data_IF_849052067686
#
_entry.id   IF_849052067686
#
_cell.length_a   1.000
_cell.length_b   1.000
_cell.length_c   1.000
_cell.angle_alpha   90.00
_cell.angle_beta   90.00
_cell.angle_gamma   90.00
#
_symmetry.space_group_name_H-M   'P 1'
#
loop_
_entity.id
_entity.type
_entity.pdbx_description
1 polymer ?
#
# COMPACT_ATOMS: atom_id res chain seq x y z
N UNK A 1 21.32 6.01 -23.88
CA UNK A 1 19.58 5.80 -23.31
C UNK A 1 18.96 6.92 -22.85
N UNK A 2 17.69 7.38 -22.63
CA UNK A 2 16.70 7.84 -22.09
C UNK A 2 16.65 7.57 -20.66
N UNK A 3 16.87 8.16 -19.35
CA UNK A 3 16.60 8.23 -18.20
C UNK A 3 15.29 7.56 -18.11
N UNK A 4 15.24 6.54 -17.23
CA UNK A 4 13.72 5.90 -16.86
C UNK A 4 13.09 6.60 -16.09
N UNK A 5 11.03 6.63 -16.49
CA UNK A 5 10.46 7.17 -16.03
C UNK A 5 10.10 7.03 -14.10
N UNK A 6 10.33 7.96 -13.34
CA UNK A 6 10.11 7.72 -12.00
C UNK A 6 8.77 7.50 -11.22
N UNK A 7 8.43 6.34 -10.78
CA UNK A 7 7.61 5.81 -10.09
C UNK A 7 7.35 6.18 -8.33
N UNK A 8 6.70 6.60 -8.08
CA UNK A 8 6.43 6.89 -6.38
C UNK A 8 5.38 6.08 -6.34
N UNK A 9 5.13 5.02 -4.78
CA UNK A 9 4.48 4.42 -4.45
C UNK A 9 5.08 4.28 -3.24
N UNK A 10 3.84 3.46 -2.29
CA UNK A 10 3.91 3.53 -0.53
C UNK A 10 2.85 3.20 0.50
N UNK A 11 3.00 2.49 1.39
CA UNK A 11 2.42 2.12 2.39
C UNK A 11 2.76 2.64 3.52
N UNK A 12 1.12 2.69 4.44
CA UNK A 12 1.88 3.02 6.18
C UNK A 12 2.18 1.83 6.55
N UNK A 13 2.95 2.01 7.87
CA UNK A 13 3.34 1.04 8.59
C UNK A 13 2.37 0.31 9.60
N UNK A 14 1.20 -0.37 9.65
CA UNK A 14 0.68 -1.09 10.11
C UNK A 14 0.39 -2.36 10.53
N UNK A 15 1.46 -2.88 10.44
CA UNK A 15 2.14 -4.25 10.30
C UNK A 15 2.23 -4.83 9.56
N UNK A 16 2.20 -6.26 9.32
CA UNK A 16 2.80 -7.09 8.24
C UNK A 16 1.94 -7.47 7.63
N UNK A 17 2.41 -7.71 5.93
CA UNK A 17 1.00 -8.22 4.95
C UNK A 17 0.39 -8.92 4.94
N UNK A 18 -0.75 -8.46 4.30
CA UNK A 18 -1.78 -9.45 3.94
C UNK A 18 -2.28 -9.31 2.56
N UNK A 19 -2.72 -10.17 1.99
CA UNK A 19 -3.32 -10.56 0.95
C UNK A 19 -3.87 -9.58 0.10
N UNK A 20 -4.51 -8.43 0.63
CA UNK A 20 -5.29 -7.01 0.28
C UNK A 20 -3.78 -6.01 -0.14
N UNK A 21 -2.89 -6.33 0.83
CA UNK A 21 -1.28 -5.65 0.46
C UNK A 21 -0.71 -6.17 -0.63
N UNK A 22 -0.57 -6.93 -0.62
CA UNK A 22 0.52 -7.86 -1.81
C UNK A 22 -0.72 -8.14 -3.38
N UNK A 23 -1.91 -8.49 -3.14
CA UNK A 23 -2.47 -7.97 -4.45
C UNK A 23 -2.99 -6.82 -4.73
N UNK A 24 -3.29 -5.73 -3.93
CA UNK A 24 -3.17 -4.57 -4.29
C UNK A 24 -2.41 -3.43 -4.62
N UNK A 25 -0.92 -4.09 -4.12
CA UNK A 25 0.03 -2.76 -4.33
C UNK A 25 1.29 -4.28 -5.08
N UNK A 26 2.00 -4.53 -3.61
CA UNK A 26 3.29 -5.14 -4.05
C UNK A 26 3.34 -6.16 -5.37
N UNK A 27 2.56 -6.87 -5.51
CA UNK A 27 2.88 -7.69 -6.67
C UNK A 27 2.76 -6.99 -7.92
N UNK A 28 2.12 -5.53 -8.11
CA UNK A 28 2.65 -4.32 -9.26
C UNK A 28 3.77 -3.90 -9.14
N UNK A 29 4.36 -3.84 -7.76
CA UNK A 29 5.76 -2.72 -7.42
C UNK A 29 7.14 -3.86 -7.62
N UNK A 30 6.45 -4.87 -7.95
CA UNK A 30 7.76 -6.13 -8.86
C UNK A 30 8.00 -6.43 -9.83
N UNK A 31 6.68 -6.67 -10.11
CA UNK A 31 6.66 -6.25 -12.03
C UNK A 31 7.01 -4.63 -12.56
N UNK A 32 6.77 -3.40 -11.78
CA UNK A 32 7.01 -2.59 -12.46
C UNK A 32 8.88 -1.91 -12.30
N UNK A 33 9.04 -3.45 -11.56
CA UNK A 33 11.02 -2.75 -11.16
C UNK A 33 11.82 -2.53 -12.21
N UNK A 34 11.50 -3.32 -13.88
CA UNK A 34 12.35 -3.53 -14.60
C UNK A 34 12.07 -2.32 -16.09
N UNK A 35 10.80 -2.05 -15.59
CA UNK A 35 10.40 -0.88 -16.90
C UNK A 35 10.49 1.13 -16.34
N UNK A 36 10.69 0.72 -14.66
CA UNK A 36 10.61 2.23 -13.98
C UNK A 36 11.85 2.41 -13.08
N UNK A 37 12.44 3.60 -12.87
CA UNK A 37 12.99 3.81 -11.74
C UNK A 37 12.09 4.19 -10.16
N UNK A 38 11.84 2.88 -9.10
CA UNK A 38 11.05 2.60 -8.14
C UNK A 38 11.74 3.61 -6.98
N UNK A 39 10.83 3.93 -6.59
CA UNK A 39 10.86 4.29 -5.43
C UNK A 39 9.22 4.09 -4.27
N UNK A 40 9.79 2.97 -3.58
CA UNK A 40 8.52 2.30 -2.71
C UNK A 40 9.17 2.89 -1.37
N UNK A 41 7.85 3.78 -0.70
CA UNK A 41 8.02 4.35 0.45
C UNK A 41 7.39 3.33 1.41
N UNK A 42 8.02 3.22 2.78
CA UNK A 42 7.55 2.76 4.30
C UNK A 42 7.15 4.18 4.37
N UNK A 43 5.67 4.11 4.55
CA UNK A 43 5.64 5.73 4.85
C UNK A 43 4.53 6.21 5.96
N UNK A 44 6.13 5.94 6.97
CA UNK A 44 6.15 6.48 8.55
C UNK A 44 5.39 7.59 8.93
N UNK A 45 5.35 9.26 8.35
CA UNK A 45 4.73 9.85 8.82
C UNK A 45 3.19 10.09 8.40
N UNK A 46 2.82 9.22 7.44
CA UNK A 46 1.65 9.13 6.86
C UNK A 46 1.24 8.63 8.28
N UNK A 47 1.86 7.33 8.81
CA UNK A 47 1.21 6.43 10.11
C UNK A 47 1.73 7.25 10.98
N UNK A 48 1.99 8.13 11.33
CA UNK A 48 1.57 9.02 13.00
C UNK A 48 0.21 9.66 12.69
N UNK A 49 -0.61 9.84 11.58
CA UNK A 49 -2.07 10.21 11.58
C UNK A 49 -3.23 9.46 12.43
N UNK A 50 -2.39 8.32 12.99
CA UNK A 50 -3.51 7.29 13.53
C UNK A 50 -3.04 7.09 14.94
N UNK A 51 -2.15 8.02 15.51
CA UNK A 51 -1.02 8.12 17.06
C UNK A 51 -0.40 6.57 17.10
N UNK A 52 -0.16 5.68 16.75
CA UNK A 52 -0.04 4.63 16.82
C UNK A 52 0.79 4.41 18.53
N UNK A 53 0.74 3.54 18.88
CA UNK A 53 1.49 3.25 20.09
C UNK A 53 3.11 3.13 19.84
N UNK A 54 3.94 4.08 19.79
CA UNK A 54 5.67 4.07 19.71
C UNK A 54 5.93 2.43 19.74
N UNK A 55 5.99 1.59 20.27
CA UNK A 55 6.24 0.48 20.08
C UNK A 55 6.35 -0.42 19.17
N UNK A 56 5.18 -0.29 19.39
CA UNK A 56 4.48 -0.74 18.09
C UNK A 56 4.66 -0.65 16.64
N UNK A 57 4.83 0.51 16.89
CA UNK A 57 5.27 1.37 15.18
C UNK A 57 5.97 1.24 15.16
N UNK A 58 7.29 1.03 15.50
CA UNK A 58 9.09 0.78 14.88
C UNK A 58 8.60 -0.87 14.87
N UNK A 59 8.19 -1.43 15.82
CA UNK A 59 8.23 -3.17 15.10
C UNK A 59 7.55 -3.32 13.55
N UNK A 60 6.37 -2.24 13.31
CA UNK A 60 5.40 -2.44 12.36
C UNK A 60 6.68 -1.77 11.06
N UNK A 61 7.27 -0.65 10.90
CA UNK A 61 8.07 -0.56 10.33
C UNK A 61 9.36 -1.59 10.00
N UNK A 62 9.55 -2.07 10.26
CA UNK A 62 10.34 -2.97 10.39
C UNK A 62 9.72 -3.89 9.39
N UNK A 63 8.90 -5.05 10.10
CA UNK A 63 8.07 -5.81 9.31
C UNK A 63 7.05 -5.38 8.33
N UNK A 64 6.92 -4.91 8.15
CA UNK A 64 6.53 -3.68 6.59
C UNK A 64 7.72 -3.65 5.32
N UNK A 65 8.92 -3.40 6.20
CA UNK A 65 10.16 -3.44 5.48
C UNK A 65 10.87 -4.67 4.67
N UNK A 66 10.67 -6.03 5.55
CA UNK A 66 10.90 -6.71 5.20
C UNK A 66 9.76 -8.03 4.79
N UNK A 67 9.09 -7.49 4.61
CA UNK A 67 7.89 -7.96 4.05
C UNK A 67 7.80 -7.54 2.47
N UNK A 68 7.79 -6.44 2.60
CA UNK A 68 7.97 -5.98 1.09
C UNK A 68 9.53 -6.64 0.42
N UNK A 69 10.51 -6.62 1.17
CA UNK A 69 12.02 -7.29 0.51
C UNK A 69 11.57 -8.86 0.42
N UNK A 70 10.66 -9.49 1.10
CA UNK A 70 10.25 -10.25 1.35
C UNK A 70 9.58 -11.48 -0.35
N UNK A 71 8.75 -10.26 -0.79
CA UNK A 71 7.83 -10.72 -1.95
C UNK A 71 8.67 -10.41 -3.23
N UNK A 72 9.53 -9.64 -3.04
CA UNK A 72 10.55 -9.08 -4.18
C UNK A 72 10.85 -7.58 -4.41
N UNK A 73 10.11 -7.41 -3.59
CA UNK A 73 10.50 -5.86 -3.75
C UNK A 73 12.34 -5.35 -3.41
N UNK A 74 13.20 -5.01 -4.64
CA UNK A 74 14.46 -4.45 -4.68
C UNK A 74 14.73 -3.27 -3.41
N UNK A 75 15.69 -3.68 -2.60
CA UNK A 75 16.26 -3.64 -1.45
C UNK A 75 16.56 -1.54 -1.61
N UNK A 76 17.02 -1.67 -3.04
CA UNK A 76 17.57 0.13 -3.32
C UNK A 76 16.23 0.90 -3.44
N UNK A 77 15.19 -0.28 -3.88
CA UNK A 77 13.86 0.76 -4.00
C UNK A 77 12.97 1.08 -2.90
N UNK A 78 13.32 0.46 -2.11
CA UNK A 78 12.31 0.52 -0.71
C UNK A 78 13.08 2.14 0.36
N UNK A 79 12.51 2.77 0.52
CA UNK A 79 12.73 3.86 1.74
C UNK A 79 12.31 4.06 2.76
N UNK A 80 12.65 4.37 4.36
CA UNK A 80 12.02 5.25 4.98
C UNK A 80 11.63 6.57 4.66
N UNK A 81 10.53 7.05 5.11
CA UNK A 81 9.70 8.30 4.79
C UNK A 81 10.71 9.54 5.49
N UNK A 82 10.54 9.32 6.89
CA UNK A 82 11.57 10.25 7.63
C UNK A 82 13.02 10.02 7.80
N UNK A 83 13.80 9.33 7.07
CA UNK A 83 14.94 9.14 6.82
C UNK A 83 14.82 10.21 5.41
N UNK A 84 14.15 10.68 4.74
CA UNK A 84 14.26 12.06 3.38
C UNK A 84 13.80 13.03 4.31
N UNK A 85 14.14 13.90 5.17
CA UNK A 85 13.95 15.38 5.82
C UNK A 85 13.27 16.20 4.97
N UNK A 86 13.65 16.02 4.12
CA UNK A 86 13.50 17.17 2.79
C UNK A 86 12.00 17.05 2.31
N UNK A 87 11.30 16.24 2.71
CA UNK A 87 10.20 15.66 2.32
C UNK A 87 9.29 16.83 3.23
N UNK A 88 9.90 17.48 4.41
CA UNK A 88 9.02 17.86 5.58
C UNK A 88 9.04 19.34 4.78
N UNK A 89 10.06 19.93 4.34
CA UNK A 89 10.56 21.38 3.85
C UNK A 89 9.62 21.50 2.61
N UNK A 90 9.47 20.51 1.84
CA UNK A 90 8.69 20.65 0.62
C UNK A 90 7.19 20.48 1.24
N UNK A 91 6.75 19.93 1.64
CA UNK A 91 5.36 19.95 2.24
C UNK A 91 5.14 21.30 3.20
N UNK A 92 6.28 21.70 3.83
CA UNK A 92 5.57 23.43 4.41
C UNK A 92 5.30 23.96 3.04
N UNK A 93 6.53 24.06 2.11
CA UNK A 93 6.19 25.04 0.60
C UNK A 93 5.17 24.84 0.12
N UNK A 94 4.60 23.80 0.22
CA UNK A 94 3.39 23.36 -0.75
C UNK A 94 1.77 23.96 0.45
N UNK A 95 2.02 24.21 1.26
CA UNK A 95 1.31 24.32 2.49
C UNK A 95 1.11 25.75 2.05
N UNK A 96 1.75 26.51 1.53
CA UNK A 96 1.73 27.83 1.19
C UNK A 96 1.06 28.37 0.09
N UNK A 97 1.36 27.54 -0.46
CA UNK A 97 0.49 27.78 -2.07
C UNK A 97 -0.90 26.77 -1.93
N UNK A 98 -1.21 25.63 -1.33
CA UNK A 98 -2.19 24.66 -1.27
C UNK A 98 -3.46 25.51 -0.60
N UNK A 99 -4.77 25.86 -1.76
CA UNK A 99 -6.09 26.71 -1.00
C UNK A 99 -6.32 25.30 0.27
N UNK A 100 -7.19 25.80 0.79
CA UNK A 100 -7.51 25.04 2.20
C UNK A 100 -9.17 24.04 1.41
N UNK A 101 -9.83 24.86 0.60
CA UNK A 101 -10.89 24.24 -0.08
C UNK A 101 -10.77 22.95 -0.81
N UNK A 102 -9.58 22.93 -1.49
CA UNK A 102 -9.05 21.77 -2.14
C UNK A 102 -9.02 19.89 -0.80
N UNK A 103 -8.50 20.45 -0.01
CA UNK A 103 -7.81 19.30 0.74
C UNK A 103 -9.43 18.91 1.46
N UNK A 104 -10.31 20.18 2.09
CA UNK A 104 -11.47 20.11 2.90
C UNK A 104 -12.12 19.07 2.16
N UNK A 105 -12.29 19.20 0.27
CA UNK A 105 -13.43 18.25 -0.54
C UNK A 105 -12.77 17.33 -0.26
N UNK A 106 -11.47 16.42 -0.24
CA UNK A 106 -10.81 15.00 -0.53
C UNK A 106 -11.62 13.94 0.22
N UNK A 107 -12.62 13.14 -0.33
CA UNK A 107 -13.43 12.32 0.19
C UNK A 107 -13.01 11.38 1.11
N UNK A 108 -11.66 11.08 0.91
CA UNK A 108 -10.93 9.79 2.03
C UNK A 108 -10.55 10.83 3.29
N UNK A 109 -10.38 12.42 3.52
CA UNK A 109 -10.60 13.00 4.52
C UNK A 109 -11.75 12.39 5.28
N UNK A 110 -12.62 12.49 4.64
CA UNK A 110 -13.72 12.62 5.24
C UNK A 110 -14.50 11.28 6.15
N UNK A 111 -14.34 10.03 4.98
CA UNK A 111 -14.30 8.66 5.70
C UNK A 111 -12.90 8.27 6.66
N UNK A 112 -12.11 9.14 6.78
CA UNK A 112 -11.06 8.56 8.01
C UNK A 112 -11.31 9.32 9.45
N UNK A 113 -11.83 10.81 8.79
CA UNK A 113 -12.59 11.49 9.77
C UNK A 113 -13.51 10.66 10.88
N UNK A 114 -14.68 10.04 10.52
CA UNK A 114 -15.16 9.19 10.91
C UNK A 114 -15.03 7.80 11.20
N UNK A 115 -14.05 7.68 11.35
CA UNK A 115 -13.44 6.73 11.15
C UNK A 115 -12.27 6.79 12.88
N UNK A 116 -12.10 8.02 13.06
CA UNK A 116 -11.44 8.35 14.09
C UNK A 116 -12.05 9.68 14.87
N UNK A 117 -12.90 9.70 15.10
CA UNK A 117 -13.64 11.03 15.57
C UNK A 117 -13.08 11.83 16.53
N UNK A 118 -12.36 10.96 17.50
CA UNK A 118 -11.88 11.62 18.63
C UNK A 118 -9.90 12.21 18.47
N UNK A 119 -9.90 11.60 16.83
CA UNK A 119 -8.76 11.78 16.23
C UNK A 119 -8.52 12.60 15.27
N UNK A 120 -8.95 13.37 14.78
CA UNK A 120 -8.98 14.51 13.67
C UNK A 120 -7.86 15.65 13.83
N UNK A 121 -7.15 15.57 13.56
CA UNK A 121 -5.79 16.01 13.41
C UNK A 121 -5.41 16.83 12.51
N UNK A 122 -4.05 18.09 12.50
CA UNK A 122 -3.81 18.54 11.52
C UNK A 122 -3.16 17.91 10.59
N UNK A 123 -2.34 16.44 10.94
CA UNK A 123 -1.86 16.00 9.78
C UNK A 123 -2.49 15.37 9.19
N UNK A 124 -3.82 14.22 9.72
CA UNK A 124 -4.89 14.00 8.91
C UNK A 124 -5.46 15.16 8.13
N UNK A 125 -5.86 16.15 8.44
CA UNK A 125 -5.85 17.04 7.33
C UNK A 125 -5.34 17.27 5.84
N UNK A 126 -3.68 17.39 6.32
CA UNK A 126 -2.79 18.33 5.55
C UNK A 126 -2.33 16.93 4.76
N UNK A 127 -2.70 15.62 4.91
CA UNK A 127 -1.59 14.45 4.48
C UNK A 127 -1.86 14.32 3.21
N UNK A 128 -3.05 14.96 1.91
CA UNK A 128 -2.73 14.60 0.59
C UNK A 128 -2.01 15.81 0.31
N UNK A 129 -1.02 16.75 1.14
CA UNK A 129 -0.13 17.85 0.73
C UNK A 129 0.89 17.26 0.92
N UNK A 130 1.06 16.28 1.96
CA UNK A 130 2.01 15.71 2.37
C UNK A 130 2.41 14.73 1.02
N UNK A 131 1.50 13.61 0.71
CA UNK A 131 1.41 13.14 -0.20
C UNK A 131 1.91 13.37 -1.76
N UNK A 132 1.37 14.82 -2.05
CA UNK A 132 1.74 15.48 -3.00
C UNK A 132 3.31 15.70 -2.66
N UNK A 133 3.97 15.95 -1.33
CA UNK A 133 4.99 16.06 -1.61
C UNK A 133 6.26 14.80 -1.73
N UNK A 134 5.41 14.07 -1.36
CA UNK A 134 6.43 12.84 -1.22
C UNK A 134 6.57 12.44 -3.14
N UNK A 135 5.58 12.55 -3.49
CA UNK A 135 5.35 12.61 -5.18
C UNK A 135 6.19 13.09 -5.81
N UNK A 136 6.42 14.44 -5.54
CA UNK A 136 7.18 15.75 -6.32
C UNK A 136 8.37 15.41 -5.65
N UNK A 137 8.79 14.87 -4.66
CA UNK A 137 9.89 15.11 -4.27
C UNK A 137 11.04 14.20 -4.57
N UNK A 138 10.74 13.01 -5.23
CA UNK A 138 11.22 12.23 -6.44
C UNK A 138 11.07 12.65 -7.80
N UNK A 139 10.61 13.92 -8.27
CA UNK A 139 9.98 14.09 -9.70
C UNK A 139 9.47 12.74 -10.49
N UNK A 140 8.15 11.88 -9.71
CA UNK A 140 7.89 10.98 -9.87
C UNK A 140 6.79 11.41 -11.40
N UNK A 141 7.23 10.28 -12.32
CA UNK A 141 6.35 10.81 -13.54
C UNK A 141 4.88 10.16 -13.84
N UNK A 142 4.89 9.02 -12.58
CA UNK A 142 3.76 8.24 -12.60
C UNK A 142 3.53 8.02 -10.98
N UNK A 143 2.53 7.46 -10.89
CA UNK A 143 1.82 6.54 -9.20
C UNK A 143 1.11 5.80 -9.83
N UNK A 144 1.39 4.26 -9.04
CA UNK A 144 0.91 3.12 -9.67
C UNK A 144 -0.65 2.85 -8.62
N UNK A 145 -1.41 3.49 -8.90
CA UNK A 145 -2.67 3.54 -7.38
C UNK A 145 -3.89 2.79 -8.48
N UNK A 146 -4.95 2.48 -7.56
CA UNK A 146 -5.96 2.10 -7.40
C UNK A 146 -6.78 3.30 -7.91
N UNK A 147 -8.41 3.29 -7.96
CA UNK A 147 -9.26 4.01 -8.85
C UNK A 147 -9.40 5.39 -7.47
N UNK A 148 -9.92 4.88 -5.93
CA UNK A 148 -9.76 5.49 -4.72
C UNK A 148 -9.08 6.74 -4.64
N UNK A 149 -7.76 6.20 -5.20
CA UNK A 149 -6.33 7.55 -4.93
C UNK A 149 -6.58 8.95 -6.41
N UNK A 150 -7.50 8.84 -7.53
CA UNK A 150 -7.87 9.69 -8.21
C UNK A 150 -7.27 11.06 -7.15
N UNK A 151 -8.37 11.23 -6.18
CA UNK A 151 -8.73 12.51 -6.01
C UNK A 151 -6.84 13.30 -5.48
N UNK A 152 -6.27 12.40 -4.84
CA UNK A 152 -4.98 12.89 -4.00
C UNK A 152 -4.04 12.91 -5.20
N UNK A 153 -4.12 12.07 -6.50
CA UNK A 153 -2.97 12.48 -7.64
C UNK A 153 -3.84 13.99 -8.35
N UNK A 154 -4.44 13.93 -8.23
CA UNK A 154 -5.42 15.47 -9.11
C UNK A 154 -4.77 16.92 -8.24
N UNK A 155 -5.14 16.68 -6.20
CA UNK A 155 -3.92 17.37 -5.76
C UNK A 155 -2.80 17.63 -6.45
N UNK A 156 -2.12 16.79 -5.99
CA UNK A 156 -0.61 16.55 -6.30
C UNK A 156 -0.35 17.21 -8.06
N UNK A 157 -1.39 17.11 -8.77
CA UNK A 157 -0.94 17.84 -10.07
C UNK A 157 -1.29 19.24 -10.27
N UNK A 158 -2.61 19.68 -9.17
CA UNK A 158 -2.88 21.13 -8.92
C UNK A 158 -1.85 21.70 -8.30
N UNK A 159 -0.81 20.93 -7.52
CA UNK A 159 0.01 21.37 -6.21
C UNK A 159 0.88 21.81 -7.86
N UNK A 160 1.74 20.98 -8.33
CA UNK A 160 2.38 20.83 -9.34
C UNK A 160 2.26 22.08 -10.34
N UNK A 161 0.99 22.18 -10.73
CA UNK A 161 0.95 23.48 -11.28
C UNK A 161 1.08 24.54 -10.80
N UNK A 162 0.27 24.86 -10.01
CA UNK A 162 0.03 25.82 -8.94
C UNK A 162 1.36 26.31 -8.65
N UNK A 163 2.74 25.62 -7.76
CA UNK A 163 3.96 26.00 -7.72
C UNK A 163 4.73 26.46 -9.06
N UNK A 164 4.52 25.87 -10.27
CA UNK A 164 5.45 25.83 -11.45
C UNK A 164 4.53 27.15 -12.15
N UNK A 165 3.36 27.44 -11.98
CA UNK A 165 2.29 29.09 -12.46
C UNK A 165 3.70 30.04 -11.50
N UNK A 166 3.50 29.84 -10.36
CA UNK A 166 3.73 31.20 -9.78
C UNK A 166 5.59 31.09 -9.23
N UNK A 167 6.20 30.21 -9.83
CA UNK A 167 7.30 30.12 -9.01
C UNK A 167 8.18 29.69 -10.83
N UNK A 168 8.11 29.59 -11.55
CA UNK A 168 9.00 28.35 -12.75
C UNK A 168 8.96 27.25 -12.95
N UNK A 169 9.16 26.20 -14.01
CA UNK A 169 8.72 24.74 -14.00
C UNK A 169 9.95 24.27 -13.41
N UNK A 170 9.80 23.86 -12.03
CA UNK A 170 9.94 22.25 -10.99
C UNK A 170 9.71 21.08 -11.35
N UNK A 171 8.37 21.24 -11.21
CA UNK A 171 7.59 20.12 -10.68
C UNK A 171 7.13 19.17 -11.99
N UNK A 172 7.24 18.12 -12.00
CA UNK A 172 6.05 17.21 -13.25
C UNK A 172 4.98 17.16 -12.78
N UNK A 173 3.86 16.51 -14.00
CA UNK A 173 2.94 16.51 -14.04
C UNK A 173 2.50 15.23 -13.45
N UNK A 174 2.49 14.31 -12.20
CA UNK A 174 2.64 13.02 -12.53
C UNK A 174 1.47 12.27 -13.37
N UNK A 175 1.79 11.09 -13.55
CA UNK A 175 0.14 10.31 -14.67
C UNK A 175 -0.44 9.28 -13.40
N UNK A 176 -1.28 8.89 -13.74
CA UNK A 176 -1.79 7.60 -12.82
C UNK A 176 -1.41 6.33 -13.70
N UNK A 177 -1.01 5.68 -13.43
CA UNK A 177 -0.59 4.26 -13.31
C UNK A 177 -1.30 3.00 -13.03
N UNK A 178 -2.71 3.09 -14.19
CA UNK A 178 -3.67 2.44 -13.78
C UNK A 178 -3.39 0.52 -13.52
N UNK A 179 -3.37 -0.19 -12.46
CA UNK A 179 -2.82 -1.38 -11.66
C UNK A 179 -4.07 -2.25 -11.83
N UNK A 180 -4.16 -3.28 -12.48
CA UNK A 180 -5.34 -4.33 -12.04
C UNK A 180 -5.08 -4.85 -10.96
N UNK A 181 -6.07 -4.68 -9.71
CA UNK A 181 -6.26 -5.27 -8.62
C UNK A 181 -7.41 -6.25 -8.27
N UNK A 182 -7.42 -7.38 -7.71
CA UNK A 182 -8.60 -7.86 -7.37
C UNK A 182 -8.99 -7.27 -6.42
N UNK A 183 -10.25 -7.09 -5.92
CA UNK A 183 -11.03 -6.45 -5.22
C UNK A 183 -10.77 -8.02 -3.71
N UNK A 184 -10.29 -7.51 -3.03
CA UNK A 184 -10.14 -9.16 -1.49
C UNK A 184 -10.72 -8.50 -0.54
N UNK A 185 -11.82 -9.03 -0.30
CA UNK A 185 -12.47 -8.55 1.00
C UNK A 185 -11.55 -9.71 2.50
N UNK A 186 -12.03 -9.30 3.51
CA UNK A 186 -11.35 -10.08 4.50
C UNK A 186 -12.25 -10.99 4.84
N UNK A 187 -11.62 -11.58 5.84
CA UNK A 187 -12.63 -12.86 6.46
C UNK A 187 -13.26 -12.97 6.61
N UNK A 188 -14.18 -11.52 7.44
CA UNK A 188 -15.61 -11.00 7.76
C UNK A 188 -16.81 -10.90 6.16
N UNK A 189 -15.92 -11.18 4.95
CA UNK A 189 -17.12 -11.13 3.39
C UNK A 189 -17.66 -9.89 3.38
N UNK A 190 -17.16 -9.01 4.34
CA UNK A 190 -17.80 -7.26 4.49
C UNK A 190 -16.79 -6.11 3.85
N UNK A 191 -15.81 -6.00 4.63
CA UNK A 191 -15.00 -5.04 4.58
C UNK A 191 -13.72 -5.22 4.04
N UNK A 192 -12.88 -4.46 3.92
CA UNK A 192 -11.77 -4.58 3.17
C UNK A 192 -10.77 -5.04 4.09
N UNK A 193 -9.82 -6.09 3.63
CA UNK A 193 -8.47 -6.45 4.52
C UNK A 193 -8.02 -5.10 5.82
N UNK A 194 -8.08 -5.06 6.87
CA UNK A 194 -7.98 -4.59 7.64
C UNK A 194 -6.88 -5.52 9.03
N UNK A 195 -5.99 -5.01 9.97
CA UNK A 195 -5.35 -5.60 11.00
C UNK A 195 -6.01 -4.56 12.20
N UNK A 196 -6.81 -3.67 11.72
CA UNK A 196 -8.10 -3.34 13.42
C UNK A 196 -9.18 -3.78 13.39
N UNK A 197 -9.51 -4.68 12.14
CA UNK A 197 -10.82 -5.36 11.84
C UNK A 197 -10.48 -7.12 12.24
N UNK A 198 -9.22 -7.15 12.19
CA UNK A 198 -8.65 -8.71 12.49
C UNK A 198 -9.33 -9.67 11.42
N UNK A 199 -9.32 -8.78 10.47
CA UNK A 199 -10.30 -9.82 9.24
C UNK A 199 -9.06 -10.08 8.15
N UNK A 200 -7.68 -10.17 8.38
CA UNK A 200 -6.74 -10.68 7.23
C UNK A 200 -6.17 -11.83 6.90
N UNK A 201 -6.12 -12.30 6.19
CA UNK A 201 -5.05 -13.33 5.92
C UNK A 201 -3.70 -12.61 5.68
N UNK A 202 -2.88 -13.19 6.66
CA UNK A 202 -0.97 -12.58 5.91
C UNK A 202 -0.59 -13.65 5.11
N UNK A 203 0.78 -13.09 4.41
CA UNK A 203 1.26 -13.25 3.11
C UNK A 203 2.45 -13.95 3.82
N UNK A 204 3.12 -13.51 4.78
CA UNK A 204 4.08 -14.03 5.50
C UNK A 204 4.01 -14.52 7.01
N UNK A 205 2.78 -14.88 7.70
CA UNK A 205 2.62 -15.49 8.86
C UNK A 205 2.55 -17.12 8.23
N UNK A 206 2.78 -17.98 10.12
CA UNK A 206 2.99 -19.06 9.80
C UNK A 206 2.04 -20.06 9.58
N UNK A 207 2.08 -21.37 8.79
CA UNK A 207 0.96 -21.96 8.40
C UNK A 207 -0.39 -21.92 9.25
N UNK A 208 0.25 -22.37 10.62
CA UNK A 208 -1.33 -22.59 11.48
C UNK A 208 -1.95 -21.12 11.41
N UNK A 209 -0.99 -20.38 11.24
CA UNK A 209 -1.74 -19.00 11.30
C UNK A 209 -2.84 -18.57 10.25
N UNK A 210 -1.99 -19.16 8.94
CA UNK A 210 -3.20 -18.93 7.86
C UNK A 210 -4.61 -19.97 7.74
N UNK A 211 -4.15 -20.95 8.16
CA UNK A 211 -4.92 -21.95 8.27
C UNK A 211 -5.73 -21.55 9.18
N UNK A 212 -5.81 -21.00 9.87
CA UNK A 212 -6.81 -20.49 11.37
C UNK A 212 -7.76 -18.92 10.40
N UNK A 213 -6.73 -18.20 10.02
CA UNK A 213 -7.58 -17.47 9.30
C UNK A 213 -8.50 -17.32 8.24
N UNK A 214 -7.92 -18.73 7.47
CA UNK A 214 -8.85 -19.22 6.40
C UNK A 214 -9.95 -19.75 6.96
N UNK A 215 -10.01 -20.81 7.70
CA UNK A 215 -11.13 -21.34 8.89
C UNK A 215 -12.03 -20.45 8.78
N UNK A 216 -11.72 -19.37 9.97
CA UNK A 216 -12.75 -18.18 9.95
C UNK A 216 -13.53 -17.73 9.28
N UNK A 217 -13.25 -17.71 7.72
CA UNK A 217 -13.75 -16.86 6.86
C UNK A 217 -15.55 -17.09 6.91
N UNK A 218 -16.13 -16.18 6.72
CA UNK A 218 -17.66 -16.34 6.59
C UNK A 218 -17.83 -16.70 5.10
N UNK A 219 -18.71 -17.96 5.06
CA UNK A 219 -19.00 -18.55 3.91
C UNK A 219 -20.22 -18.29 3.36
N UNK A 220 -21.04 -19.07 2.63
CA UNK A 220 -22.89 -18.70 2.52
C UNK A 220 -23.42 -18.95 4.02
N UNK A 221 -23.94 -17.78 4.30
CA UNK A 221 -24.38 -17.94 4.89
C UNK A 221 -26.62 -18.43 4.68
N UNK A 222 -26.51 -18.70 3.68
CA UNK A 222 -27.73 -19.52 3.03
C UNK A 222 -27.66 -21.08 3.14
N UNK A 223 -26.63 -21.29 3.05
CA UNK A 223 -26.32 -23.08 3.24
C UNK A 223 -26.26 -23.12 4.29
N UNK A 224 -27.13 -23.98 5.25
CA UNK A 224 -27.23 -24.35 6.86
C UNK A 224 -26.56 -25.52 6.38
N UNK A 225 -26.95 -26.76 5.39
CA UNK A 225 -26.04 -28.57 5.65
C UNK A 225 -25.79 -28.20 4.39
N UNK A 226 -24.53 -29.02 4.75
CA UNK A 226 -23.52 -30.00 3.66
C UNK A 226 -24.64 -30.13 2.18
N UNK A 227 -25.44 -30.52 2.23
CA UNK A 227 -26.25 -31.42 1.30
C UNK A 227 -27.45 -30.55 0.62
N UNK A 228 -27.22 -28.98 0.70
CA UNK A 228 -27.85 -27.72 0.17
C UNK A 228 -27.15 -27.73 -0.46
N UNK A 229 -27.43 -26.75 -1.97
CA UNK A 229 -26.35 -25.98 -2.85
C UNK A 229 -26.03 -25.07 -2.49
N UNK A 230 -25.06 -24.60 -2.80
CA UNK A 230 -24.06 -23.58 -2.83
C UNK A 230 -24.27 -22.42 -3.29
N UNK A 231 -23.93 -20.89 -2.88
CA UNK A 231 -24.32 -19.75 -3.88
C UNK A 231 -22.93 -19.08 -3.74
N UNK A 232 -21.93 -19.94 -4.47
CA UNK A 232 -20.76 -19.59 -4.84
C UNK A 232 -20.30 -17.83 -5.27
N UNK A 233 -21.81 -17.41 -5.96
CA UNK A 233 -21.49 -16.18 -6.59
C UNK A 233 -21.24 -14.83 -5.55
N UNK A 234 -21.59 -15.19 -4.38
CA UNK A 234 -22.04 -14.10 -3.29
C UNK A 234 -21.18 -14.29 -2.16
N UNK A 235 -20.23 -16.05 -2.38
CA UNK A 235 -19.21 -16.30 -1.53
C UNK A 235 -17.76 -15.74 -1.51
N UNK A 236 -17.36 -15.42 -0.42
CA UNK A 236 -16.46 -14.56 -0.23
C UNK A 236 -14.77 -15.88 -0.42
N UNK A 237 -15.16 -16.87 0.26
CA UNK A 237 -14.06 -18.28 -0.13
C UNK A 237 -14.10 -18.59 -1.63
N UNK A 238 -15.15 -18.25 -2.40
CA UNK A 238 -15.54 -18.48 -3.99
C UNK A 238 -14.14 -17.07 -4.85
N UNK A 239 -14.71 -15.76 -3.88
CA UNK A 239 -13.47 -14.73 -4.73
C UNK A 239 -11.97 -15.05 -4.93
N UNK A 240 -11.75 -15.63 -3.42
CA UNK A 240 -10.64 -16.32 -3.56
C UNK A 240 -9.95 -17.44 -4.31
N UNK A 241 -10.74 -18.04 -4.62
CA UNK A 241 -10.60 -19.73 -5.51
C UNK A 241 -10.55 -19.12 -6.63
N UNK A 242 -10.70 -18.17 -7.39
CA UNK A 242 -10.79 -17.31 -8.65
C UNK A 242 -9.49 -17.11 -9.08
N UNK A 243 -8.49 -16.52 -7.92
CA UNK A 243 -7.12 -15.72 -7.66
C UNK A 243 -6.11 -17.10 -7.12
N UNK A 244 -6.52 -18.08 -6.36
CA UNK A 244 -5.76 -19.29 -5.93
C UNK A 244 -5.71 -20.67 -7.01
N UNK A 245 -7.00 -20.85 -7.86
CA UNK A 245 -7.07 -22.01 -8.52
C UNK A 245 -8.12 -21.13 -9.96
N UNK A 246 -6.90 -20.22 -10.68
CA UNK A 246 -7.31 -20.19 -12.18
C UNK A 246 -7.88 -20.82 -13.01
N UNK A 247 -6.87 -22.09 -13.29
CA UNK A 247 -7.42 -23.17 -13.90
C UNK A 247 -8.52 -23.99 -13.57
N UNK A 248 -8.82 -24.23 -12.43
CA UNK A 248 -9.89 -25.30 -11.16
C UNK A 248 -10.95 -24.27 -10.84
N UNK A 249 -11.16 -23.29 -10.73
CA UNK A 249 -11.88 -22.02 -10.29
C UNK A 249 -13.95 -23.24 -10.57
N UNK A 250 -13.89 -23.06 -11.66
CA UNK A 250 -15.23 -23.22 -12.44
C UNK A 250 -15.27 -24.46 -12.03
N UNK A 251 -14.60 -25.47 -11.66
CA UNK A 251 -14.91 -26.82 -11.41
C UNK A 251 -15.47 -26.67 -9.73
N UNK A 252 -14.43 -26.10 -9.05
CA UNK A 252 -14.99 -26.20 -7.85
C UNK A 252 -16.34 -25.34 -7.58
N UNK A 253 -16.54 -24.30 -8.15
CA UNK A 253 -17.82 -23.71 -8.76
C UNK A 253 -18.72 -24.61 -8.36
N UNK A 254 -19.02 -25.49 -9.49
CA UNK A 254 -20.01 -26.65 -9.85
C UNK A 254 -20.09 -27.28 -8.86
N UNK A 255 -18.93 -28.39 -8.04
CA UNK A 255 -19.13 -28.86 -6.88
C UNK A 255 -19.83 -28.12 -5.60
N UNK A 256 -19.91 -27.01 -5.83
CA UNK A 256 -20.65 -25.91 -4.47
C UNK A 256 -21.91 -26.12 -4.75
N UNK A 257 -22.26 -25.80 -6.06
CA UNK A 257 -23.85 -25.75 -6.40
C UNK A 257 -24.57 -27.10 -6.33
N UNK A 258 -23.85 -27.92 -6.35
CA UNK A 258 -24.20 -29.00 -6.87
C UNK A 258 -24.02 -29.78 -5.08
N UNK A 259 -23.97 -29.30 -4.21
CA UNK A 259 -23.72 -29.64 -3.01
C UNK A 259 -22.81 -30.82 -2.74
N UNK A 260 -21.61 -30.97 -4.20
CA UNK A 260 -20.58 -32.41 -3.81
C UNK A 260 -19.53 -31.48 -3.16
N UNK A 261 -19.02 -30.39 -2.42
CA UNK A 261 -17.97 -30.22 -1.56
C UNK A 261 -18.80 -29.39 -0.57
N UNK A 262 -18.24 -29.28 0.41
CA UNK A 262 -18.33 -28.79 2.00
C UNK A 262 -17.93 -27.30 2.30
N UNK A 263 -17.93 -26.82 2.93
CA UNK A 263 -17.87 -24.95 2.87
C UNK A 263 -16.65 -25.05 3.46
N UNK A 264 -16.30 -25.69 4.76
CA UNK A 264 -15.53 -26.06 5.31
C UNK A 264 -14.09 -27.35 4.56
N UNK A 265 -14.44 -28.20 3.88
CA UNK A 265 -13.27 -28.70 2.56
C UNK A 265 -13.18 -27.60 1.62
N UNK A 266 -13.41 -26.85 1.21
CA UNK A 266 -13.23 -26.03 0.42
C UNK A 266 -12.27 -24.70 1.22
N UNK A 267 -12.44 -24.58 2.74
CA UNK A 267 -11.51 -23.40 3.12
C UNK A 267 -10.50 -24.26 3.33
N UNK A 268 -10.44 -25.78 3.61
CA UNK A 268 -9.42 -26.70 3.79
C UNK A 268 -7.96 -26.41 2.51
N UNK A 269 -8.78 -26.63 1.31
CA UNK A 269 -8.05 -26.80 0.33
C UNK A 269 -7.49 -25.00 -0.29
N UNK A 270 -8.45 -24.18 0.39
CA UNK A 270 -7.62 -22.37 0.21
C UNK A 270 -6.76 -22.56 1.33
N UNK A 271 -6.72 -22.67 2.07
CA UNK A 271 -5.87 -22.56 3.05
C UNK A 271 -4.28 -22.83 2.64
N UNK A 272 -4.06 -24.83 2.37
CA UNK A 272 -2.86 -25.36 1.70
C UNK A 272 -2.60 -24.30 0.28
N UNK A 273 -3.24 -24.09 -0.29
CA UNK A 273 -3.03 -23.39 -1.59
C UNK A 273 -2.36 -22.13 -1.38
N UNK A 274 -2.85 -21.56 -0.42
CA UNK A 274 -2.44 -19.77 -0.09
C UNK A 274 -1.02 -20.14 0.70
N UNK A 275 -1.05 -21.47 1.46
CA UNK A 275 0.39 -21.32 2.06
C UNK A 275 1.44 -21.75 1.39
N UNK A 276 0.77 -23.38 0.41
CA UNK A 276 2.03 -23.10 -0.51
C UNK A 276 2.38 -21.93 -1.66
N UNK A 277 1.71 -21.56 -2.33
CA UNK A 277 1.67 -20.11 -3.09
C UNK A 277 2.77 -19.20 -2.14
N UNK A 278 2.45 -19.18 -0.80
CA UNK A 278 3.05 -17.86 -0.06
C UNK A 278 4.51 -18.72 0.63
N UNK A 279 4.44 -19.98 0.31
CA UNK A 279 5.86 -20.65 1.08
C UNK A 279 7.27 -19.75 0.24
N UNK A 280 7.45 -19.78 -0.54
CA UNK A 280 9.19 -18.83 -0.71
C UNK A 280 9.39 -17.58 -0.12
N UNK A 281 8.24 -16.65 -0.32
CA UNK A 281 8.31 -15.35 0.97
C UNK A 281 8.34 -15.67 1.81
N UNK A 282 7.59 -16.31 2.56
CA UNK A 282 7.69 -16.94 4.30
C UNK A 282 8.93 -17.40 4.54
N UNK A 283 9.96 -17.94 3.46
CA UNK A 283 11.49 -18.20 3.83
C UNK A 283 12.11 -17.33 3.32
N UNK A 284 11.99 -16.51 2.41
CA UNK A 284 12.53 -15.24 2.09
C UNK A 284 12.75 -14.40 3.53
N UNK A 285 11.51 -14.03 4.22
CA UNK A 285 11.37 -13.11 5.41
C UNK A 285 12.14 -14.11 6.80
N UNK A 286 11.85 -15.40 6.46
CA UNK A 286 12.65 -16.05 7.75
C UNK A 286 14.31 -15.56 7.74
N UNK A 287 14.45 -15.77 6.92
CA UNK A 287 16.53 -15.31 6.09
C UNK A 287 16.34 -13.69 6.65
N UNK A 288 15.53 -12.78 6.28
CA UNK A 288 16.00 -11.50 7.47
C UNK A 288 16.16 -11.20 8.60
N UNK A 289 17.25 -10.72 8.60
CA UNK A 289 17.63 -10.00 10.08
C UNK A 289 16.70 -8.63 10.24
N UNK A 290 16.72 -7.87 11.28
CA UNK A 290 16.39 -7.09 11.52
C UNK A 290 17.48 -6.08 11.25
N UNK A 291 18.49 -6.13 11.81
CA UNK A 291 19.89 -5.76 11.34
C UNK A 291 19.64 -5.69 9.57
N UNK A 292 19.76 -6.14 8.83
CA UNK A 292 19.88 -6.50 7.22
C UNK A 292 18.53 -5.48 6.75
N UNK A 293 17.39 -5.23 7.38
CA UNK A 293 16.76 -4.27 7.09
C UNK A 293 17.00 -3.34 6.85
N UNK A 294 17.52 -2.93 8.26
CA UNK A 294 17.58 -1.52 8.65
C UNK A 294 18.56 -0.88 7.98
N UNK A 295 19.84 -1.92 7.43
CA UNK A 295 20.61 -1.46 6.52
C UNK A 295 20.18 -1.04 5.20
N UNK A 296 19.31 -2.05 4.69
CA UNK A 296 18.70 -2.15 3.15
C UNK A 296 17.52 -0.67 3.18
N UNK A 297 16.76 -0.52 4.53
CA UNK A 297 16.34 0.60 4.81
C UNK A 297 17.44 2.08 4.08
N UNK A 298 19.04 1.76 5.16
CA UNK A 298 19.31 3.13 5.15
C UNK A 298 19.99 3.04 3.30
N UNK A 299 20.24 2.44 2.72
CA UNK A 299 20.47 2.07 1.49
C UNK A 299 19.30 2.77 0.44
N UNK A 300 18.11 2.68 0.29
CA UNK A 300 17.43 2.99 -0.18
C UNK A 300 16.82 4.30 0.19
N UNK A 301 16.65 4.73 1.54
CA UNK A 301 16.61 6.28 1.88
C UNK A 301 17.65 6.98 1.36
N UNK A 302 18.90 6.50 1.12
CA UNK A 302 20.14 7.61 0.89
C UNK A 302 20.15 7.72 -0.60
N UNK A 303 19.61 7.00 -1.42
CA UNK A 303 19.29 7.25 -3.09
C UNK A 303 18.17 7.96 -2.95
N UNK A 304 16.77 7.88 -2.25
CA UNK A 304 15.58 8.66 -2.67
C UNK A 304 16.09 10.17 -2.23
N UNK A 305 17.19 10.30 -0.85
CA UNK A 305 17.76 11.50 -0.54
C UNK A 305 18.57 12.87 -1.27
N UNK A 306 19.18 11.85 -2.33
CA UNK A 306 19.85 12.09 -3.05
C UNK A 306 19.12 13.00 -4.49
N UNK A 307 18.06 12.29 -4.92
CA UNK A 307 17.49 13.03 -5.20
C UNK A 307 16.41 14.15 -4.92
N UNK A 308 15.64 13.66 -3.36
CA UNK A 308 15.33 14.90 -2.90
C UNK A 308 15.92 16.16 -2.85
N UNK A 309 17.51 16.10 -1.76
CA UNK A 309 18.72 17.07 -2.45
C UNK A 309 18.24 17.98 -3.02
N UNK A 310 18.34 17.69 -4.91
CA UNK A 310 18.22 18.15 -5.59
C UNK A 310 17.04 18.93 -5.79
N UNK A 311 15.32 18.35 -6.01
CA UNK A 311 14.49 18.74 -6.30
C UNK A 311 14.40 19.87 -5.18
N UNK A 312 14.49 19.92 -3.81
CA UNK A 312 13.98 20.99 -2.87
C UNK A 312 15.49 22.17 -2.98
N UNK A 313 16.54 21.46 -3.56
CA UNK A 313 17.49 23.12 -3.90
C UNK A 313 16.61 23.42 -4.71
N UNK A 314 16.09 22.99 -6.28
CA UNK A 314 15.31 23.90 -7.25
C UNK A 314 14.41 24.68 -6.70
N UNK A 315 13.12 24.11 -6.01
CA UNK A 315 11.90 24.76 -5.16
C UNK A 315 12.69 26.02 -4.63
N UNK A 316 13.65 25.90 -3.31
CA UNK A 316 14.03 26.83 -2.47
C UNK A 316 14.27 27.93 -3.71
N UNK A 317 15.04 27.86 -4.65
CA UNK A 317 15.98 28.73 -5.77
C UNK A 317 14.79 29.69 -6.73
N UNK A 318 13.25 28.68 -6.82
CA UNK A 318 12.49 29.06 -7.30
C UNK A 318 11.41 30.17 -6.46
N UNK A 319 11.45 29.77 -5.38
CA UNK A 319 10.65 30.66 -4.39
C UNK A 319 11.78 31.77 -3.84
N UNK A 320 12.89 31.99 -4.02
CA UNK A 320 13.96 32.64 -3.83
C UNK A 320 14.41 32.78 -2.29
N UNK A 321 14.33 31.69 -1.53
CA UNK A 321 14.84 31.00 -0.53
C UNK A 321 16.81 30.92 -1.03
N UNK A 322 17.26 31.68 0.48
CA UNK A 322 18.57 31.73 0.22
C UNK A 322 19.36 29.81 -0.10
N UNK A 323 20.57 29.29 -0.49
CA UNK A 323 20.84 28.01 -0.44
C UNK A 323 21.17 28.16 1.26
N UNK A 324 21.16 26.68 1.22
CA UNK A 324 21.05 25.89 3.22
C UNK A 324 22.83 26.63 3.68
N UNK A 325 22.83 27.42 4.10
CA UNK A 325 24.24 28.25 4.91
C UNK A 325 25.18 26.87 5.66
#
# INVERSE_FOLDING_TARGET
>A
MAPLKRILSGMRPTGRFHLGNYFGAARNWVALQDEYECFYMVADYHGLTSQPHAKDFERNLIDLAADMIAVGVRPESIYLQSSVPEVAELFLLFTMITPYGWVARVPTFKEMARQQPDNVNLGLFSYPVLQAADILLVKGDAVPVGQDQDAHIEITRETARRFNRLYGPVFPEPATLRTETPKILGTDGKAKMSKSLGNIIGVTDEPEVIRKQVLSMVTDTRRTYKSQPGHPKSCNVDALYKIFFPDDWQHYWDLCRKAEIGCHDKKKLLAERIIETFAPFREARAALSDAEVKRFLGIGSERARAVARTTVAEARSAVGLLPAL
#
